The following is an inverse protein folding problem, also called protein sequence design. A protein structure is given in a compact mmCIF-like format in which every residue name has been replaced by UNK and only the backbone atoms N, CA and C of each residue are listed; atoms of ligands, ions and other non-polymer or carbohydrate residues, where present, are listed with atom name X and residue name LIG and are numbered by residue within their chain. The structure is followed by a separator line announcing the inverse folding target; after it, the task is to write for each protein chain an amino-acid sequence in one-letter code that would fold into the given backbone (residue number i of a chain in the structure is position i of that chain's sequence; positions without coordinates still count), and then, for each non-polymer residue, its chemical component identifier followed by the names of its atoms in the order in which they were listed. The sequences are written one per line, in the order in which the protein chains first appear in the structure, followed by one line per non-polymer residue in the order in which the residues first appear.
data_IF_375303578359
#
_entry.id   IF_375303578359
#
_cell.length_a   1.000
_cell.length_b   1.000
_cell.length_c   1.000
_cell.angle_alpha   90.00
_cell.angle_beta   90.00
_cell.angle_gamma   90.00
#
_symmetry.space_group_name_H-M   'P 1'
#
loop_
_entity.id
_entity.type
_entity.pdbx_description
1 polymer ?
#
# COMPACT_ATOMS: atom_id res chain seq x y z
N UNK A 1 9.82 -17.23 22.31
CA UNK A 1 8.56 -17.05 21.80
C UNK A 1 8.50 -16.82 20.51
N UNK A 2 8.30 -17.46 19.22
CA UNK A 2 7.75 -17.26 17.58
C UNK A 2 7.38 -15.79 17.86
N UNK A 3 8.00 -14.65 17.72
CA UNK A 3 7.91 -13.39 17.20
C UNK A 3 7.42 -13.42 16.03
N UNK A 4 6.55 -14.02 15.21
CA UNK A 4 5.46 -13.61 14.45
C UNK A 4 6.27 -13.75 13.09
N UNK A 5 6.03 -13.61 12.21
CA UNK A 5 5.95 -13.74 10.94
C UNK A 5 7.29 -12.54 10.17
N UNK A 6 8.45 -12.83 10.95
CA UNK A 6 9.49 -11.93 10.38
C UNK A 6 9.25 -10.14 10.09
N UNK A 7 9.48 -10.10 8.42
CA UNK A 7 8.91 -9.43 7.75
C UNK A 7 8.03 -8.35 8.18
N UNK A 8 6.41 -8.94 8.41
CA UNK A 8 5.30 -8.62 8.52
C UNK A 8 5.35 -8.12 9.62
N UNK A 9 4.67 -6.70 9.90
CA UNK A 9 4.67 -6.03 11.09
C UNK A 9 2.84 -5.84 11.53
N UNK A 10 2.52 -6.98 12.52
CA UNK A 10 1.25 -6.75 12.73
C UNK A 10 0.78 -6.22 14.11
N UNK A 11 -0.69 -5.62 14.22
CA UNK A 11 -1.02 -4.35 14.82
C UNK A 11 -0.42 -4.50 16.11
N UNK A 12 -0.47 -5.57 16.74
CA UNK A 12 0.43 -5.09 18.27
C UNK A 12 1.74 -6.00 18.32
N UNK A 13 2.50 -5.78 17.53
CA UNK A 13 3.94 -6.02 17.62
C UNK A 13 4.32 -5.26 18.43
N UNK A 14 5.15 -6.32 19.67
CA UNK A 14 6.04 -5.83 20.50
C UNK A 14 7.19 -5.20 19.97
N UNK A 15 7.44 -5.27 18.78
CA UNK A 15 8.75 -4.50 18.47
C UNK A 15 8.95 -2.74 18.36
N UNK A 16 6.90 -2.74 18.23
CA UNK A 16 6.91 -1.12 17.97
C UNK A 16 6.48 -0.50 19.30
N UNK A 17 7.74 0.64 19.35
CA UNK A 17 7.30 1.71 20.85
C UNK A 17 6.10 2.57 20.70
N UNK A 18 5.63 2.46 21.82
CA UNK A 18 4.29 3.73 21.60
C UNK A 18 4.78 4.75 20.76
N UNK A 19 5.64 5.37 21.04
CA UNK A 19 5.90 6.51 20.08
C UNK A 19 5.81 6.30 18.67
N UNK A 20 6.50 5.17 18.17
CA UNK A 20 6.68 4.58 17.21
C UNK A 20 4.68 4.71 16.53
N UNK A 21 4.30 3.62 17.35
CA UNK A 21 2.52 3.58 17.21
C UNK A 21 1.92 4.95 16.47
N UNK A 22 1.97 6.22 17.72
CA UNK A 22 1.72 7.46 17.18
C UNK A 22 2.19 7.79 15.62
N UNK A 23 3.35 7.82 15.52
CA UNK A 23 3.95 8.30 14.30
C UNK A 23 3.24 7.12 12.87
N UNK A 24 3.15 5.92 13.26
CA UNK A 24 3.06 5.07 12.22
C UNK A 24 1.39 5.65 11.84
N UNK A 25 -0.04 6.19 12.49
CA UNK A 25 -0.91 6.15 12.97
C UNK A 25 -1.00 7.61 11.96
N UNK A 26 0.03 8.54 12.50
CA UNK A 26 -0.36 9.88 11.42
C UNK A 26 0.74 9.74 10.33
N UNK A 27 1.04 8.54 10.04
CA UNK A 27 1.85 8.81 8.75
C UNK A 27 2.91 9.59 8.71
N UNK A 28 3.68 10.42 9.58
CA UNK A 28 4.59 11.03 9.87
C UNK A 28 5.83 10.60 9.59
N UNK A 29 6.01 9.37 10.16
CA UNK A 29 7.15 8.40 9.38
C UNK A 29 7.18 8.61 8.43
N UNK A 30 6.56 8.40 7.44
CA UNK A 30 6.72 8.76 6.06
C UNK A 30 7.31 10.24 5.46
N UNK A 31 7.09 11.32 5.95
CA UNK A 31 7.31 12.46 5.23
C UNK A 31 9.31 12.66 5.24
N UNK A 32 9.75 11.60 5.63
CA UNK A 32 11.13 12.28 5.21
C UNK A 32 11.32 10.96 3.66
N UNK A 33 10.61 10.97 3.18
CA UNK A 33 10.40 10.12 1.48
C UNK A 33 10.04 11.37 0.75
N UNK A 34 9.64 12.69 1.36
CA UNK A 34 9.27 13.97 0.69
C UNK A 34 10.95 14.38 -0.18
N UNK A 35 11.56 13.91 0.71
CA UNK A 35 13.35 14.30 0.59
C UNK A 35 13.71 13.69 -0.63
N UNK A 36 13.20 12.19 -0.92
CA UNK A 36 13.24 11.45 -2.50
C UNK A 36 12.69 11.61 -3.33
N UNK A 37 11.15 12.96 -3.36
CA UNK A 37 10.71 13.44 -3.98
C UNK A 37 11.73 14.63 -5.01
N UNK A 38 11.92 15.12 -3.94
CA UNK A 38 12.83 16.28 -3.86
C UNK A 38 13.97 15.90 -4.97
N UNK A 39 15.11 14.62 -4.65
CA UNK A 39 15.88 14.08 -5.04
C UNK A 39 15.44 13.56 -6.73
N UNK A 40 14.23 13.92 -6.99
CA UNK A 40 13.99 12.45 -8.44
C UNK A 40 13.62 11.25 -7.91
N UNK A 41 14.16 10.37 -6.88
CA UNK A 41 13.76 8.72 -6.75
C UNK A 41 12.51 8.55 -6.14
N UNK A 42 12.01 9.09 -6.01
CA UNK A 42 10.44 8.84 -5.61
C UNK A 42 9.25 9.68 -6.14
N UNK A 43 8.13 9.53 -6.77
CA UNK A 43 7.07 10.08 -7.21
C UNK A 43 5.71 10.10 -5.44
N UNK A 44 5.44 11.20 -6.07
CA UNK A 44 4.29 11.45 -5.18
C UNK A 44 3.35 10.38 -5.16
N UNK A 45 2.71 9.97 -6.28
CA UNK A 45 1.63 8.32 -6.60
C UNK A 45 2.94 7.53 -7.51
N UNK A 46 2.65 6.40 -7.13
CA UNK A 46 3.50 4.81 -7.64
C UNK A 46 3.43 3.55 -7.13
N UNK A 47 3.63 2.81 -7.34
CA UNK A 47 3.58 1.82 -6.71
C UNK A 47 5.08 2.08 -5.34
N UNK A 48 4.09 1.19 -4.12
CA UNK A 48 5.23 1.80 -2.78
C UNK A 48 6.48 0.57 -2.87
N UNK A 49 7.42 1.59 -2.49
CA UNK A 49 8.90 0.21 -2.43
C UNK A 49 8.88 -0.66 -1.19
N UNK A 50 9.04 -2.10 -1.95
CA UNK A 50 8.52 -3.36 -0.99
C UNK A 50 9.73 -3.44 -0.68
N UNK A 51 10.17 -4.52 0.15
CA UNK A 51 11.03 -5.51 1.02
C UNK A 51 10.82 -6.55 -0.47
N UNK A 52 12.01 -7.19 -0.10
CA UNK A 52 12.06 -8.17 -1.31
C UNK A 52 11.40 -9.20 -1.19
N UNK A 53 10.83 -9.67 0.37
CA UNK A 53 9.92 -11.11 0.67
C UNK A 53 8.67 -10.37 0.18
N UNK A 54 8.13 -9.08 0.13
CA UNK A 54 6.84 -8.85 -0.23
C UNK A 54 6.85 -8.98 -1.61
N UNK A 55 7.80 -8.41 -2.25
CA UNK A 55 8.11 -8.36 -4.05
C UNK A 55 7.98 -9.51 -4.34
N UNK A 56 8.70 -10.57 -3.68
CA UNK A 56 8.07 -12.37 -4.28
C UNK A 56 7.08 -13.00 -4.03
N UNK A 57 6.06 -11.48 -3.50
CA UNK A 57 4.51 -11.99 -2.84
C UNK A 57 3.65 -11.64 -4.93
N UNK A 58 4.17 -11.53 -5.63
CA UNK A 58 3.89 -11.02 -6.81
C UNK A 58 4.04 -11.85 -7.67
N UNK A 59 3.39 -12.03 -8.34
CA UNK A 59 3.16 -12.65 -10.23
C UNK A 59 4.77 -12.23 -10.99
N UNK A 60 5.21 -13.07 -11.37
CA UNK A 60 6.39 -12.83 -12.06
C UNK A 60 5.89 -11.65 -13.18
N UNK A 61 4.74 -11.67 -13.93
CA UNK A 61 4.37 -10.30 -14.77
C UNK A 61 4.61 -9.36 -14.36
N UNK A 62 3.91 -8.99 -13.10
CA UNK A 62 3.75 -7.81 -12.30
C UNK A 62 5.10 -7.37 -11.50
N UNK A 63 6.07 -8.36 -11.32
CA UNK A 63 7.84 -8.03 -10.72
C UNK A 63 8.30 -7.65 -12.04
N UNK A 64 8.20 -7.98 -12.97
CA UNK A 64 8.87 -7.66 -14.57
C UNK A 64 8.43 -6.06 -14.47
N UNK A 65 6.90 -5.59 -14.42
CA UNK A 65 6.75 -4.49 -14.67
C UNK A 65 6.45 -2.92 -13.63
N UNK A 66 6.20 -3.62 -12.62
CA UNK A 66 6.18 -3.05 -11.10
C UNK A 66 6.79 -1.55 -11.21
N UNK A 67 8.00 -1.85 -11.44
CA UNK A 67 9.24 -0.73 -11.58
C UNK A 67 9.59 -0.23 -12.96
N UNK A 68 8.75 -0.09 -13.72
CA UNK A 68 8.76 0.37 -14.63
C UNK A 68 8.32 2.17 -14.67
N UNK A 69 7.69 2.22 -13.67
CA UNK A 69 7.83 3.80 -13.18
C UNK A 69 8.48 3.99 -12.10
N UNK A 70 8.39 5.25 -11.23
CA UNK A 70 8.71 5.35 -9.83
C UNK A 70 8.29 4.92 -8.87
N UNK A 71 9.00 4.45 -7.78
CA UNK A 71 8.05 4.09 -7.21
C UNK A 71 7.37 5.30 -6.08
N UNK A 72 6.21 5.20 -5.65
CA UNK A 72 5.30 6.35 -5.21
C UNK A 72 5.68 7.00 -3.52
N UNK A 73 4.87 7.67 -2.74
CA UNK A 73 4.89 7.53 -1.70
C UNK A 73 3.07 7.21 -1.10
N UNK A 74 2.34 7.65 -1.76
CA UNK A 74 1.07 7.17 -2.11
C UNK A 74 0.67 6.34 -3.32
N UNK A 75 0.02 5.13 -3.76
CA UNK A 75 -0.57 4.76 -4.58
C UNK A 75 -1.87 3.55 -4.10
N UNK A 76 -2.29 3.50 -5.67
CA UNK A 76 -3.70 2.53 -5.29
C UNK A 76 -3.92 1.66 -4.82
N UNK A 77 -2.66 0.89 -4.16
CA UNK A 77 -2.33 -0.34 -3.53
C UNK A 77 -2.42 0.18 -1.90
N UNK A 78 -2.04 1.18 -1.68
CA UNK A 78 -1.68 1.68 -0.37
C UNK A 78 -3.03 2.30 0.11
N UNK A 79 -3.65 2.99 -0.71
CA UNK A 79 -5.41 3.49 -0.51
C UNK A 79 -6.15 2.56 -0.28
N UNK A 80 -6.24 0.99 -1.33
CA UNK A 80 -7.14 0.09 -0.58
C UNK A 80 -6.80 -0.07 0.18
N UNK A 81 -5.61 -0.75 0.49
CA UNK A 81 -5.17 -1.65 1.42
C UNK A 81 -4.53 -0.69 2.96
N UNK A 82 -4.81 0.60 2.95
CA UNK A 82 -4.68 1.52 4.05
C UNK A 82 -4.58 0.87 5.73
N UNK A 83 -5.51 -0.14 5.92
CA UNK A 83 -5.60 -0.94 7.13
C UNK A 83 -5.04 -2.16 6.77
N UNK A 84 -4.53 -2.71 5.74
CA UNK A 84 -3.53 -3.93 5.80
C UNK A 84 -3.30 -4.59 6.94
N UNK A 85 -2.94 -4.00 7.89
CA UNK A 85 -2.00 -4.22 9.02
C UNK A 85 -3.29 -5.08 9.88
N UNK A 86 -4.22 -4.26 9.49
CA UNK A 86 -5.63 -5.00 10.12
C UNK A 86 -6.16 -6.24 10.02
N UNK A 87 -6.28 -5.79 8.50
CA UNK A 87 -7.01 -7.00 8.11
C UNK A 87 -5.98 -8.20 8.11
N UNK A 88 -4.67 -8.20 8.49
CA UNK A 88 -3.88 -9.53 8.26
C UNK A 88 -3.78 -9.94 9.72
N UNK A 89 -3.98 -9.27 10.64
CA UNK A 89 -3.75 -9.47 12.17
C UNK A 89 -4.93 -10.27 12.54
N UNK A 90 -6.65 -9.84 11.60
CA UNK A 90 -8.01 -10.36 12.08
C UNK A 90 -8.14 -11.16 11.18
N UNK A 91 -7.32 -12.02 10.42
CA UNK A 91 -7.23 -13.40 9.54
C UNK A 91 -6.76 -14.52 10.37
N UNK A 92 -7.50 -15.59 10.09
CA UNK A 92 -7.25 -16.76 10.67
C UNK A 92 -5.93 -17.37 10.29
N UNK A 93 -5.52 -17.30 8.91
CA UNK A 93 -3.92 -17.28 8.16
C UNK A 93 -3.77 -16.03 8.32
N UNK A 94 -2.99 -15.31 8.69
CA UNK A 94 -2.02 -14.00 8.60
C UNK A 94 -1.27 -13.88 7.50
N UNK A 95 -0.35 -14.98 7.18
CA UNK A 95 0.53 -15.42 5.68
C UNK A 95 -0.46 -15.41 4.84
N UNK A 96 -1.32 -16.20 4.59
CA UNK A 96 -1.85 -16.71 3.76
C UNK A 96 -2.66 -15.71 2.94
N UNK A 97 -3.28 -14.61 4.23
CA UNK A 97 -4.14 -13.44 3.81
C UNK A 97 -3.28 -12.41 3.53
N UNK A 98 -1.93 -12.34 3.62
CA UNK A 98 -0.70 -11.31 3.54
C UNK A 98 -0.74 -11.87 1.78
N UNK A 99 -0.29 -12.97 1.49
CA UNK A 99 -0.43 -13.09 -0.01
C UNK A 99 -1.28 -13.15 -0.50
N UNK A 100 -2.66 -12.96 -0.52
CA UNK A 100 -3.79 -12.99 -1.10
C UNK A 100 -3.41 -11.38 -1.64
N UNK A 101 -3.56 -10.54 -0.13
CA UNK A 101 -3.37 -8.93 -0.31
C UNK A 101 -2.50 -8.89 -1.24
N UNK A 102 -0.88 -9.50 -1.19
CA UNK A 102 -0.22 -8.64 -2.40
C UNK A 102 -0.27 -9.42 -3.83
N UNK A 103 -0.95 -10.27 -4.00
CA UNK A 103 -1.37 -10.68 -5.33
C UNK A 103 -2.43 -10.00 -6.00
N UNK A 104 -3.30 -9.54 -5.07
CA UNK A 104 -4.11 -8.02 -5.71
C UNK A 104 -3.69 -7.15 -5.82
N UNK A 105 -2.92 -6.55 -4.64
CA UNK A 105 -2.38 -5.26 -4.74
C UNK A 105 -1.49 -5.17 -6.19
N UNK A 106 -0.45 -6.47 -6.73
CA UNK A 106 -0.15 -6.59 -8.09
C UNK A 106 -0.98 -6.26 -9.11
N UNK A 107 -2.24 -6.86 -9.08
CA UNK A 107 -3.48 -6.15 -10.05
C UNK A 107 -3.60 -4.85 -9.93
N UNK A 108 -3.57 -4.05 -8.89
CA UNK A 108 -4.08 -2.82 -8.49
C UNK A 108 -2.95 -1.80 -9.05
N UNK A 109 -1.71 -1.83 -8.96
CA UNK A 109 -0.36 -1.35 -9.48
C UNK A 109 -0.07 -1.33 -10.80
N UNK A 110 -0.87 -2.69 -11.66
CA UNK A 110 -0.43 -3.08 -12.92
C UNK A 110 -1.52 -2.26 -13.42
N UNK A 111 -2.79 -1.97 -12.93
CA UNK A 111 -4.18 -0.83 -13.50
C UNK A 111 -3.63 0.49 -13.23
N UNK A 112 -3.10 0.89 -12.05
CA UNK A 112 -2.45 1.87 -12.35
C UNK A 112 -2.05 2.40 -13.55
N UNK A 113 -0.70 1.57 -13.83
CA UNK A 113 0.47 2.01 -14.47
C UNK A 113 -0.25 1.85 -16.46
N UNK A 114 -1.42 1.15 -16.38
CA UNK A 114 -2.28 1.47 -17.85
C UNK A 114 -3.25 2.71 -17.31
N UNK A 115 -3.60 3.31 -16.78
CA UNK A 115 -4.06 4.72 -16.05
C UNK A 115 -3.78 5.58 -15.93
N UNK A 116 -2.12 5.50 -15.87
CA UNK A 116 -1.59 6.72 -15.28
C UNK A 116 -1.64 8.27 -15.99
N UNK A 117 -2.06 8.85 -15.09
CA UNK A 117 -2.37 10.40 -15.72
C UNK A 117 -2.43 11.35 -14.70
N UNK A 118 -2.18 12.49 -14.93
CA UNK A 118 -2.64 13.85 -13.80
C UNK A 118 -3.42 13.72 -13.26
N UNK A 119 -4.62 13.46 -13.66
CA UNK A 119 -6.10 13.02 -13.34
C UNK A 119 -5.74 11.92 -11.78
N UNK A 120 -5.54 10.74 -12.87
CA UNK A 120 -5.32 9.50 -11.95
C UNK A 120 -4.50 9.73 -9.94
N UNK A 121 -3.47 10.28 -10.89
CA UNK A 121 -2.58 10.44 -9.45
C UNK A 121 -3.36 11.57 -8.94
N UNK A 122 -3.70 12.63 -9.34
CA UNK A 122 -4.53 13.72 -8.52
C UNK A 122 -5.80 13.61 -7.31
N UNK A 123 -6.55 12.59 -7.94
CA UNK A 123 -7.29 11.32 -7.79
C UNK A 123 -7.21 10.61 -6.44
N UNK A 124 -5.98 10.31 -6.87
CA UNK A 124 -5.21 8.62 -5.84
C UNK A 124 -4.83 10.09 -4.21
N UNK A 125 -4.00 11.11 -4.56
CA UNK A 125 -3.72 12.09 -3.43
C UNK A 125 -5.00 12.68 -2.52
N UNK A 126 -5.96 12.59 -3.65
CA UNK A 126 -7.26 13.23 -2.51
C UNK A 126 -7.85 12.35 -2.27
N UNK A 127 -8.08 11.02 -2.59
CA UNK A 127 -8.66 10.06 -2.05
C UNK A 127 -7.63 9.70 -0.71
N UNK A 128 -6.17 9.47 -0.76
CA UNK A 128 -5.43 9.27 0.02
C UNK A 128 -5.56 10.28 1.63
N UNK A 129 -5.76 11.39 1.33
CA UNK A 129 -6.32 12.93 2.22
C UNK A 129 -7.42 12.01 2.83
N UNK A 130 -8.40 11.69 2.13
CA UNK A 130 -9.97 12.13 1.95
C UNK A 130 -10.21 10.41 3.28
N UNK A 131 -9.43 9.24 2.79
CA UNK A 131 -9.83 8.22 3.46
C UNK A 131 -8.81 8.28 5.25
N UNK A 132 -7.96 9.20 5.29
CA UNK A 132 -7.83 9.49 6.61
C UNK A 132 -8.76 10.60 7.37
N UNK A 133 -9.46 11.19 7.05
CA UNK A 133 -10.85 11.79 7.19
C UNK A 133 -11.82 10.79 7.43
N UNK A 134 -11.65 9.80 6.73
CA UNK A 134 -13.27 9.20 6.58
C UNK A 134 -12.48 7.61 6.15
N UNK A 135 -12.25 7.02 7.16
CA UNK A 135 -11.64 5.72 7.06
C UNK A 135 -12.39 4.83 6.30
N UNK A 136 -14.20 4.70 6.14
CA UNK A 136 -15.02 3.96 6.10
C UNK A 136 -15.87 4.41 5.10
N UNK A 137 -15.67 5.50 3.95
CA UNK A 137 -16.05 5.68 3.01
C UNK A 137 -15.36 4.33 1.81
N UNK A 138 -16.36 4.41 0.99
CA UNK A 138 -16.33 3.16 -0.32
C UNK A 138 -16.02 4.10 -1.96
N UNK A 139 -15.69 5.56 -1.33
CA UNK A 139 -15.51 6.59 -2.56
C UNK A 139 -14.40 6.43 -3.77
N UNK A 140 -13.00 5.31 -2.99
CA UNK A 140 -12.41 4.71 -4.18
C UNK A 140 -12.65 4.51 -5.24
N UNK A 141 -13.80 3.10 -5.19
CA UNK A 141 -14.54 2.05 -5.88
C UNK A 141 -16.05 2.79 -6.76
N UNK A 142 -16.54 4.05 -5.98
CA UNK A 142 -17.28 5.05 -6.49
C UNK A 142 -16.33 5.73 -8.11
N UNK A 143 -15.62 6.45 -7.88
CA UNK A 143 -14.63 7.18 -8.60
C UNK A 143 -13.77 5.83 -9.47
N UNK A 144 -13.13 5.34 -9.27
CA UNK A 144 -12.26 4.05 -10.33
C UNK A 144 -13.35 2.83 -9.74
N UNK A 145 -14.25 2.83 -11.14
CA UNK A 145 -15.54 1.77 -11.58
C UNK A 145 -14.70 0.49 -12.32
N UNK A 146 -13.75 0.42 -12.82
CA UNK A 146 -12.74 -0.23 -13.81
C UNK A 146 -11.41 -0.80 -12.60
N UNK A 147 -11.77 -0.41 -11.04
CA UNK A 147 -11.00 -0.91 -10.73
C UNK A 147 -11.02 -2.94 -10.40
N UNK A 148 -9.66 -3.35 -10.45
CA UNK A 148 -9.51 -4.84 -10.23
C UNK A 148 -10.49 -5.54 -9.46
N UNK A 149 -11.45 -6.73 -9.26
CA UNK A 149 -12.90 -6.90 -8.65
C UNK A 149 -12.12 -7.35 -7.45
N UNK A 150 -11.52 -6.91 -6.39
CA UNK A 150 -11.67 -7.59 -5.03
C UNK A 150 -11.64 -9.04 -4.45
N UNK A 151 -10.45 -10.38 -4.88
CA UNK A 151 -10.96 -11.54 -5.22
C UNK A 151 -11.38 -12.30 -3.29
N UNK A 152 -11.39 -11.74 -2.39
CA UNK A 152 -11.91 -11.84 -1.15
C UNK A 152 -12.17 -10.90 -0.03
#
# INVERSE_FOLDING_TARGET
PNMGTGAITLRNDPRVTKFGKILRITKVNELPQIINIFKGDMSIVGPRPLMEVSFKQYHEEVQQKIYNCKPGMTGIGSLIFRDEEKIVSDAPDPKAMYKKIYLYKGELELWYQGKASLYTDFMIIFLTAWSILFPKNKLTYKIFKDLPIRPF
#
